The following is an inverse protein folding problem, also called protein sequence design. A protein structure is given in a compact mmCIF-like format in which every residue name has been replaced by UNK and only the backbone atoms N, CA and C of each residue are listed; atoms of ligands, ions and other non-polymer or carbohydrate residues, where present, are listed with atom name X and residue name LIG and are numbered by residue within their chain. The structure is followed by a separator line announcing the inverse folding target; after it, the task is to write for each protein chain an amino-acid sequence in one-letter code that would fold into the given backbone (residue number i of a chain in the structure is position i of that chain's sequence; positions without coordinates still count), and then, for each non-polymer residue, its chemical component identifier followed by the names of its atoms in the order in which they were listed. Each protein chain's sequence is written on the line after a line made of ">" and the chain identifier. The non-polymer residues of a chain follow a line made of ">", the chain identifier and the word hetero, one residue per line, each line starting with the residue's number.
data_IF_112199342996
#
_entry.id   IF_112199342996
#
_cell.length_a   1.000
_cell.length_b   1.000
_cell.length_c   1.000
_cell.angle_alpha   90.00
_cell.angle_beta   90.00
_cell.angle_gamma   90.00
#
_symmetry.space_group_name_H-M   'P 1'
#
loop_
_entity.id
_entity.type
_entity.pdbx_description
1 polymer ?
#
# COMPACT_ATOMS: atom_id res chain seq x y z
N UNK A 1 0.27 9.22 -12.74
CA UNK A 1 -0.48 7.70 -13.12
C UNK A 1 0.40 6.68 -13.31
N UNK A 2 1.93 6.84 -13.62
CA UNK A 2 3.00 5.64 -13.55
C UNK A 2 3.12 5.33 -12.37
N UNK A 3 3.43 5.94 -10.93
CA UNK A 3 3.19 5.67 -9.84
C UNK A 3 1.82 4.81 -9.06
N UNK A 4 0.95 4.91 -9.56
CA UNK A 4 0.07 4.53 -9.23
C UNK A 4 0.03 2.84 -9.59
N UNK A 5 -0.01 3.06 -11.28
CA UNK A 5 0.40 1.86 -11.59
C UNK A 5 1.56 0.55 -11.23
N UNK A 6 2.51 1.16 -10.95
CA UNK A 6 3.83 0.38 -9.90
C UNK A 6 2.88 0.20 -8.63
N UNK A 7 2.33 0.78 -7.71
CA UNK A 7 1.90 0.87 -6.63
C UNK A 7 0.56 -0.41 -6.76
N UNK A 8 -0.46 -0.54 -7.76
CA UNK A 8 -1.04 -1.43 -8.30
C UNK A 8 -0.77 -2.54 -8.58
N UNK A 9 0.51 -3.12 -9.79
CA UNK A 9 1.51 -4.31 -9.42
C UNK A 9 1.88 -4.48 -8.19
N UNK A 10 2.93 -4.04 -7.27
CA UNK A 10 3.40 -4.45 -6.28
C UNK A 10 1.67 -4.77 -5.28
N UNK A 11 1.25 -4.52 -4.95
CA UNK A 11 0.12 -4.65 -4.56
C UNK A 11 -0.40 -5.77 -4.27
N UNK A 12 -0.54 -6.22 -5.84
CA UNK A 12 -0.80 -7.83 -6.08
C UNK A 12 0.35 -8.65 -6.37
N UNK A 13 1.28 -8.22 -6.08
CA UNK A 13 2.33 -9.12 -6.03
C UNK A 13 2.45 -9.61 -4.87
N UNK A 14 2.34 -8.43 -3.89
CA UNK A 14 2.02 -8.95 -2.33
C UNK A 14 1.08 -9.30 -1.67
N UNK A 15 0.21 -9.93 -2.29
CA UNK A 15 -1.12 -10.08 -2.15
C UNK A 15 -2.05 -9.06 -1.18
N UNK A 16 -1.74 -7.72 -1.69
CA UNK A 16 -2.54 -6.83 -0.82
C UNK A 16 -3.42 -5.91 -2.25
N UNK A 17 -3.60 -6.63 -3.17
CA UNK A 17 -4.41 -5.80 -4.35
C UNK A 17 -5.89 -5.27 -3.32
N UNK A 18 -6.26 -6.48 -2.37
CA UNK A 18 -8.05 -6.37 -1.82
C UNK A 18 -7.61 -5.15 -0.29
N UNK A 19 -6.24 -4.07 -0.50
CA UNK A 19 -6.01 -3.50 0.73
C UNK A 19 -6.27 -2.00 0.18
N UNK A 20 -7.77 -1.22 0.17
CA UNK A 20 -8.36 -0.26 -0.69
C UNK A 20 -7.58 0.51 1.16
N UNK A 21 -7.27 0.29 1.97
CA UNK A 21 -6.55 1.55 3.07
C UNK A 21 -5.01 1.63 2.27
N UNK A 22 -4.21 1.45 1.38
CA UNK A 22 -3.12 1.40 0.62
C UNK A 22 -3.18 2.56 -0.37
N UNK A 23 -3.70 3.58 -0.22
CA UNK A 23 -3.23 4.33 -1.33
C UNK A 23 -2.11 4.90 -1.86
N UNK A 24 -1.02 4.97 -0.81
CA UNK A 24 0.36 5.22 -1.38
C UNK A 24 1.35 4.15 -1.04
N UNK A 25 2.46 4.46 -2.33
CA UNK A 25 3.41 3.79 -1.79
C UNK A 25 4.45 3.25 -0.54
N UNK A 26 4.38 4.84 0.37
CA UNK A 26 4.61 4.66 1.48
C UNK A 26 3.51 3.84 2.84
N UNK A 27 2.40 4.16 2.44
CA UNK A 27 1.52 3.02 3.12
C UNK A 27 2.01 1.67 2.65
N UNK A 28 2.10 1.36 1.22
CA UNK A 28 2.60 0.02 1.04
C UNK A 28 3.61 -0.41 1.59
N UNK A 29 4.71 0.10 1.67
CA UNK A 29 6.12 0.19 2.49
C UNK A 29 5.77 -0.38 3.69
N UNK A 30 5.17 0.53 4.45
CA UNK A 30 4.53 0.39 6.15
C UNK A 30 4.26 -1.34 5.85
N UNK A 31 2.59 -1.32 5.16
CA UNK A 31 2.04 -2.92 5.32
C UNK A 31 2.76 -4.01 4.72
N UNK A 32 4.27 -3.61 3.64
CA UNK A 32 5.03 -4.79 3.38
C UNK A 32 5.78 -5.16 4.73
N UNK A 33 6.57 -3.95 5.46
CA UNK A 33 7.21 -4.44 6.54
C UNK A 33 6.48 -4.72 7.63
N UNK A 34 5.22 -4.99 7.92
CA UNK A 34 4.11 -5.21 8.54
C UNK A 34 4.00 -4.25 9.44
N UNK A 35 4.20 -2.91 9.42
CA UNK A 35 3.78 -1.85 9.73
C UNK A 35 2.48 -1.22 9.57
N UNK A 36 1.54 -1.16 10.86
CA UNK A 36 0.11 -0.74 10.51
C UNK A 36 0.12 0.30 9.89
N UNK A 37 -0.80 0.33 9.08
CA UNK A 37 -0.76 1.49 8.16
C UNK A 37 -1.77 2.45 8.77
N UNK A 38 -1.21 3.43 9.72
CA UNK A 38 -1.64 4.21 10.82
C UNK A 38 -2.23 5.17 9.33
N UNK A 39 -3.36 5.46 9.70
CA UNK A 39 -4.39 6.52 9.20
C UNK A 39 -3.59 7.32 10.34
N UNK A 40 -3.43 8.35 10.24
CA UNK A 40 -2.59 9.56 10.78
C UNK A 40 -3.58 10.88 11.61
N UNK A 41 -4.78 9.68 12.25
CA UNK A 41 -5.78 10.16 12.67
C UNK A 41 -6.55 9.73 14.23
N UNK A 42 -5.22 9.07 14.54
CA UNK A 42 -5.51 8.91 15.73
C UNK A 42 -4.62 10.52 17.46
#
# INVERSE_FOLDING_TARGET
>A
DEVSEILRRRKQEAGMAERSDIETSFQFIDADEGRDVRHDGD
#
